data_IF_058916266989
#
_entry.id   IF_058916266989
#
_cell.length_a   1.000
_cell.length_b   1.000
_cell.length_c   1.000
_cell.angle_alpha   90.00
_cell.angle_beta   90.00
_cell.angle_gamma   90.00
#
_symmetry.space_group_name_H-M   'P 1'
#
loop_
_entity.id
_entity.type
_entity.pdbx_description
1 polymer ?
#
# COMPACT_ATOMS: atom_id res chain seq x y z
N UNK A 1 -13.20 16.45 5.05
CA UNK A 1 -13.91 16.44 3.42
C UNK A 1 -13.48 14.57 3.19
N UNK A 2 -14.92 14.35 2.37
CA UNK A 2 -14.85 12.79 2.05
C UNK A 2 -14.94 12.90 0.37
N UNK A 3 -14.04 11.97 -0.08
CA UNK A 3 -14.15 11.51 -1.53
C UNK A 3 -13.65 10.03 -1.62
N UNK A 4 -14.33 9.87 -2.86
CA UNK A 4 -13.70 8.47 -3.47
C UNK A 4 -12.14 8.59 -4.09
N UNK A 5 -11.52 7.28 -3.53
CA UNK A 5 -10.18 7.08 -4.11
C UNK A 5 -10.22 6.15 -4.93
N UNK A 6 -9.58 6.65 -6.26
CA UNK A 6 -9.34 5.52 -7.90
C UNK A 6 -8.27 4.61 -7.13
N UNK A 7 -8.19 3.79 -8.37
CA UNK A 7 -7.64 2.46 -8.00
C UNK A 7 -5.77 2.60 -8.18
N UNK A 8 -4.99 2.16 -7.36
CA UNK A 8 -3.68 2.54 -7.46
C UNK A 8 -3.29 1.96 -8.82
N UNK A 9 -1.92 1.95 -9.28
CA UNK A 9 -1.16 1.17 -10.10
C UNK A 9 -0.15 0.06 -9.38
N UNK A 10 -0.74 -0.85 -10.39
CA UNK A 10 -0.08 -1.84 -9.74
C UNK A 10 1.08 -1.86 -9.11
N UNK A 11 2.06 -1.63 -9.37
CA UNK A 11 3.31 -1.06 -8.89
C UNK A 11 3.30 -0.33 -7.39
N UNK A 12 1.79 0.08 -6.72
CA UNK A 12 1.89 0.21 -5.63
C UNK A 12 1.89 -0.76 -4.52
N UNK A 13 1.22 -1.37 -5.38
CA UNK A 13 0.53 -2.77 -4.67
C UNK A 13 2.35 -3.97 -4.28
N UNK A 14 3.13 -3.65 -4.80
CA UNK A 14 4.91 -3.93 -4.71
C UNK A 14 5.25 -3.26 -3.59
N UNK A 15 5.43 -2.10 -4.03
CA UNK A 15 5.92 -0.81 -3.07
C UNK A 15 5.19 -1.36 -1.54
N UNK A 16 3.88 -1.15 -1.32
CA UNK A 16 3.31 -1.69 0.18
C UNK A 16 3.61 -2.83 0.69
N UNK A 17 4.19 -3.97 -0.42
CA UNK A 17 4.58 -5.88 -0.11
C UNK A 17 5.75 -5.38 0.39
N UNK A 18 7.03 -4.81 -0.34
CA UNK A 18 7.82 -4.26 0.23
C UNK A 18 8.32 -3.52 1.56
N UNK A 19 7.35 -2.45 1.64
CA UNK A 19 7.13 -1.74 2.84
C UNK A 19 6.75 -2.70 4.11
N UNK A 20 6.31 -3.68 3.99
CA UNK A 20 5.51 -4.82 5.03
C UNK A 20 6.73 -5.86 4.66
N UNK A 21 7.79 -5.91 4.11
CA UNK A 21 8.67 -6.71 4.22
C UNK A 21 10.04 -6.52 4.99
N UNK A 22 9.81 -4.98 4.48
CA UNK A 22 11.06 -3.72 5.30
C UNK A 22 10.43 -3.77 6.82
N UNK A 23 9.47 -4.02 7.19
CA UNK A 23 8.83 -3.86 8.92
C UNK A 23 8.79 -2.35 8.79
N UNK A 24 8.23 -1.58 7.81
CA UNK A 24 8.47 -0.03 7.57
C UNK A 24 6.84 0.28 7.98
N UNK A 25 5.99 -0.95 8.45
CA UNK A 25 4.23 -0.34 8.99
C UNK A 25 4.27 -0.44 10.21
N UNK A 26 5.01 0.67 10.91
CA UNK A 26 4.81 0.86 12.18
C UNK A 26 3.01 1.02 13.11
N UNK A 27 2.35 -0.49 13.74
CA UNK A 27 0.59 0.17 14.35
C UNK A 27 0.94 1.19 15.47
N UNK A 28 0.05 2.46 15.15
CA UNK A 28 -0.28 3.01 16.31
C UNK A 28 -1.42 2.38 17.38
N UNK A 29 -2.51 2.49 16.47
CA UNK A 29 -3.61 1.74 16.61
C UNK A 29 -4.34 0.62 15.85
N UNK A 30 -4.78 -0.36 16.48
CA UNK A 30 -5.49 -1.90 15.31
C UNK A 30 -6.30 -2.62 16.53
N UNK A 31 -6.94 -3.66 15.80
CA UNK A 31 -7.83 -4.79 16.35
C UNK A 31 -9.01 -5.35 15.57
N UNK A 32 -9.89 -6.25 15.83
CA UNK A 32 -10.84 -6.65 14.96
C UNK A 32 -12.09 -6.03 14.54
N UNK A 33 -12.38 -5.28 13.46
CA UNK A 33 -13.25 -4.75 13.43
C UNK A 33 -13.40 -2.90 12.94
N UNK A 34 -12.30 -2.33 13.96
CA UNK A 34 -12.07 -1.16 14.55
C UNK A 34 -11.49 -0.24 13.47
N UNK A 35 -10.91 0.90 13.85
CA UNK A 35 -10.02 1.87 13.12
C UNK A 35 -8.75 1.43 13.01
N UNK A 36 -7.68 1.35 12.55
CA UNK A 36 -6.95 0.88 12.60
C UNK A 36 -6.21 2.73 11.93
N UNK A 37 -4.64 2.62 12.44
CA UNK A 37 -3.53 3.53 12.20
C UNK A 37 -2.15 3.17 12.82
N UNK A 38 -1.34 3.69 11.70
CA UNK A 38 -0.26 3.19 11.40
C UNK A 38 0.51 4.40 10.76
N UNK A 39 2.02 4.47 11.40
CA UNK A 39 2.96 5.54 10.93
C UNK A 39 3.83 4.16 9.67
N UNK A 40 4.03 4.62 8.30
CA UNK A 40 4.82 4.49 7.26
C UNK A 40 5.42 4.70 6.59
N UNK A 41 6.88 4.16 6.75
CA UNK A 41 8.06 4.98 6.48
C UNK A 41 8.51 4.80 5.06
N UNK A 42 8.79 5.45 3.64
CA UNK A 42 9.41 5.73 2.50
C UNK A 42 10.50 4.54 2.60
N UNK A 43 10.70 3.81 1.22
CA UNK A 43 11.73 3.01 1.29
C UNK A 43 13.48 3.95 0.63
N UNK A 44 13.46 5.21 1.38
CA UNK A 44 14.37 5.72 0.94
C UNK A 44 14.42 7.07 1.69
N UNK A 45 13.90 8.17 1.29
CA UNK A 45 14.54 9.65 2.03
C UNK A 45 13.35 9.13 3.35
N UNK A 46 13.80 10.20 4.22
CA UNK A 46 13.28 9.90 6.07
C UNK A 46 11.69 10.50 6.01
N UNK A 47 10.87 10.11 5.29
CA UNK A 47 9.55 10.37 5.39
C UNK A 47 8.84 9.29 5.87
N UNK A 48 7.99 10.06 7.15
CA UNK A 48 6.85 8.83 7.70
C UNK A 48 5.57 9.11 7.45
N UNK A 49 4.73 8.54 6.85
CA UNK A 49 2.93 8.48 6.53
C UNK A 49 2.34 8.57 7.39
N UNK A 50 1.34 9.30 8.03
CA UNK A 50 0.53 8.99 8.94
C UNK A 50 -0.83 8.53 7.80
N UNK A 51 -1.04 6.75 8.62
CA UNK A 51 -2.19 6.30 7.59
C UNK A 51 -3.48 5.64 8.53
N UNK A 52 -4.76 6.09 7.57
CA UNK A 52 -5.98 5.81 9.02
C UNK A 52 -6.55 5.01 7.90
N UNK A 53 -7.08 3.70 8.33
CA UNK A 53 -7.96 2.75 7.84
C UNK A 53 -9.02 2.56 8.64
N UNK A 54 -10.83 2.75 8.64
CA UNK A 54 -11.88 2.42 8.65
C UNK A 54 -12.46 1.68 7.94
N UNK A 55 -12.48 0.29 8.19
CA UNK A 55 -13.73 -0.48 7.69
C UNK A 55 -14.74 -0.50 8.08
N UNK A 56 -15.62 0.25 7.41
CA UNK A 56 -17.42 0.34 7.65
C UNK A 56 -18.43 -0.03 7.23
N UNK A 57 -18.06 -1.84 6.80
CA UNK A 57 -18.95 -2.63 6.59
C UNK A 57 -19.31 -2.58 5.00
N UNK A 58 -20.07 -3.86 4.28
CA UNK A 58 -20.52 -3.60 2.88
C UNK A 58 -19.56 -3.73 2.08
N UNK A 59 -17.74 -3.68 2.02
CA UNK A 59 -17.05 -3.47 1.01
C UNK A 59 -16.40 -1.82 1.53
N UNK A 60 -17.38 -1.25 1.93
CA UNK A 60 -16.85 0.24 2.16
C UNK A 60 -15.46 0.35 3.22
N UNK A 61 -14.46 0.92 2.77
CA UNK A 61 -13.13 1.53 3.93
C UNK A 61 -13.21 3.05 3.72
N UNK A 62 -12.71 3.71 4.64
CA UNK A 62 -12.75 5.33 4.85
C UNK A 62 -11.07 4.99 5.05
N UNK A 63 -10.01 5.69 4.67
CA UNK A 63 -8.86 5.90 4.42
C UNK A 63 -8.27 7.14 4.73
N UNK A 64 -7.05 7.27 5.40
CA UNK A 64 -6.33 8.59 5.00
C UNK A 64 -4.91 8.26 5.19
N UNK A 65 -4.14 9.20 3.99
CA UNK A 65 -2.86 9.08 4.20
C UNK A 65 -2.43 10.39 4.02
N UNK A 66 -1.33 10.85 4.34
CA UNK A 66 -0.73 12.15 3.96
C UNK A 66 0.45 11.72 2.99
N UNK A 67 0.49 10.65 2.05
CA UNK A 67 0.90 10.70 1.01
C UNK A 67 1.08 11.28 -0.15
N UNK A 68 1.83 11.90 -0.87
CA UNK A 68 1.23 12.38 -2.09
C UNK A 68 0.31 11.60 -3.22
N UNK A 69 0.46 10.37 -3.15
CA UNK A 69 -0.50 9.98 -4.19
C UNK A 69 -1.69 9.83 -3.66
N UNK A 70 -2.21 9.80 -2.42
CA UNK A 70 -3.37 9.88 -1.89
C UNK A 70 -3.76 11.39 -2.45
N UNK A 71 -3.15 11.72 -1.62
CA UNK A 71 -3.51 13.60 -1.50
C UNK A 71 -3.50 14.19 -3.01
N UNK A 72 -2.60 14.12 -3.39
CA UNK A 72 -2.37 15.37 -5.03
C UNK A 72 -3.25 14.06 -6.29
N UNK A 73 -2.65 12.96 -6.32
CA UNK A 73 -2.86 12.38 -7.47
C UNK A 73 -4.61 11.33 -7.34
N UNK A 74 -4.81 11.28 -5.60
CA UNK A 74 -6.69 10.89 -6.04
C UNK A 74 -6.70 9.34 -5.83
N UNK A 75 -5.70 8.22 -5.40
CA UNK A 75 -5.50 7.32 -5.71
C UNK A 75 -5.33 6.26 -4.33
N UNK A 76 -5.51 5.20 -4.24
CA UNK A 76 -4.99 4.81 -2.92
C UNK A 76 -3.51 4.22 -2.73
N UNK A 77 -3.09 5.04 -1.90
CA UNK A 77 -1.25 5.23 -1.60
C UNK A 77 -0.82 3.80 -1.23
N UNK A 78 0.37 3.56 -1.73
CA UNK A 78 0.77 2.37 -0.84
C UNK A 78 0.92 2.23 1.00
N UNK A 79 0.62 3.50 1.42
CA UNK A 79 0.79 3.23 2.77
C UNK A 79 -0.32 2.73 3.13
N UNK A 80 -1.52 3.10 2.37
CA UNK A 80 -2.93 2.82 2.72
C UNK A 80 -2.80 1.28 2.06
N UNK A 81 -2.44 0.93 1.04
CA UNK A 81 -2.58 -0.57 0.75
C UNK A 81 -2.01 -1.90 1.99
N UNK A 82 -0.64 -1.21 2.06
CA UNK A 82 0.39 -1.75 3.46
C UNK A 82 -0.68 -1.65 4.89
N UNK A 83 -1.04 -0.72 4.71
CA UNK A 83 -2.37 -1.01 6.12
C UNK A 83 -3.27 -1.61 6.01
N UNK A 84 -4.32 -2.05 5.04
CA UNK A 84 -5.25 -2.16 4.28
C UNK A 84 -4.45 -4.12 4.44
N UNK A 85 -3.47 -4.21 4.18
CA UNK A 85 -3.10 -6.01 4.19
C UNK A 85 -2.51 -5.96 5.60
N UNK A 86 -2.17 -4.89 6.98
CA UNK A 86 -1.95 -5.69 8.00
C UNK A 86 -3.50 -5.84 8.81
N UNK A 87 -4.54 -5.15 8.07
CA UNK A 87 -5.78 -4.90 8.68
C UNK A 87 -6.82 -6.11 8.31
N UNK A 88 -6.21 -7.16 7.49
CA UNK A 88 -6.67 -8.52 6.98
C UNK A 88 -7.97 -7.84 5.64
N UNK A 89 -7.58 -6.67 5.43
CA UNK A 89 -8.36 -6.06 4.30
C UNK A 89 -8.37 -6.68 2.66
N UNK A 90 -7.19 -6.70 3.05
CA UNK A 90 -6.23 -7.27 1.37
C UNK A 90 -5.43 -8.56 1.43
N UNK A 91 -5.32 -9.41 0.74
CA UNK A 91 -4.16 -10.57 0.65
C UNK A 91 -3.28 -10.38 0.89
N UNK A 92 -2.37 -10.67 1.68
CA UNK A 92 -0.83 -10.98 2.03
C UNK A 92 0.16 -12.25 1.49
N UNK A 93 1.45 -11.92 0.91
CA UNK A 93 2.00 -12.99 0.55
C UNK A 93 3.30 -12.80 1.11
N UNK A 94 4.14 -13.59 1.98
CA UNK A 94 4.91 -13.12 2.73
C UNK A 94 6.34 -13.41 1.39
N UNK A 95 6.22 -14.17 0.57
CA UNK A 95 7.15 -14.86 -0.26
C UNK A 95 7.70 -13.41 -1.17
N UNK A 96 6.65 -12.83 -1.38
CA UNK A 96 6.48 -11.84 -2.35
C UNK A 96 7.15 -10.67 -1.31
N UNK A 97 6.53 -10.22 0.06
CA UNK A 97 7.03 -9.14 0.50
C UNK A 97 8.67 -9.66 0.89
N UNK A 98 9.16 -10.44 1.40
CA UNK A 98 10.16 -11.11 1.39
C UNK A 98 11.14 -10.65 -0.33
N UNK A 99 10.76 -11.01 -1.08
CA UNK A 99 11.21 -11.01 -2.05
C UNK A 99 11.85 -9.65 -2.55
N UNK A 100 10.95 -8.33 -2.45
CA UNK A 100 10.58 -7.21 -2.46
C UNK A 100 11.51 -6.37 -1.45
N UNK A 101 11.69 -7.16 -0.13
CA UNK A 101 12.24 -6.44 0.62
C UNK A 101 13.96 -5.80 0.50
N UNK A 102 14.37 -4.98 0.81
CA UNK A 102 15.29 -4.06 0.43
C UNK A 102 15.23 -3.00 -0.95
N UNK A 103 14.17 -3.70 -1.65
CA UNK A 103 14.05 -2.29 -2.79
C UNK A 103 13.55 -0.56 -1.90
N UNK A 104 15.12 -0.15 -2.58
CA UNK A 104 14.74 1.22 -2.72
C UNK A 104 13.78 2.20 -3.90
N UNK A 105 12.57 1.65 -3.61
CA UNK A 105 11.63 2.45 -4.69
C UNK A 105 11.54 3.81 -4.80
N UNK A 106 11.81 4.47 -3.43
CA UNK A 106 11.95 6.06 -4.10
C UNK A 106 12.59 6.30 -5.01
N UNK A 107 14.06 6.02 -4.90
CA UNK A 107 15.12 6.20 -5.94
C UNK A 107 14.62 5.09 -7.19
N UNK A 108 14.12 4.12 -7.04
CA UNK A 108 13.96 3.52 -8.17
C UNK A 108 12.67 4.18 -9.43
N UNK A 109 11.93 4.81 -8.65
CA UNK A 109 10.73 5.39 -9.54
C UNK A 109 11.13 7.46 -9.89
N UNK A 110 11.94 7.50 -9.46
CA UNK A 110 12.71 8.39 -9.88
C UNK A 110 13.66 8.22 -11.04
N UNK A 111 14.85 7.63 -10.76
CA UNK A 111 15.55 6.92 -11.91
C UNK A 111 14.23 6.63 -13.20
N UNK A 112 13.69 5.87 -13.13
CA UNK A 112 13.40 5.00 -14.38
C UNK A 112 11.98 6.05 -15.00
N UNK A 113 11.23 6.78 -13.96
CA UNK A 113 10.27 7.70 -14.42
C UNK A 113 9.01 6.80 -15.29
N UNK A 114 8.61 6.04 -15.59
CA UNK A 114 7.90 4.84 -15.96
C UNK A 114 7.62 3.62 -14.74
N UNK A 115 6.45 3.31 -14.58
CA UNK A 115 5.92 2.11 -14.00
C UNK A 115 6.31 0.85 -14.23
N UNK A 116 6.20 1.02 -15.86
CA UNK A 116 6.32 -0.29 -16.70
C UNK A 116 8.27 -0.52 -16.93
N UNK A 117 8.94 0.26 -16.88
CA UNK A 117 10.60 0.20 -16.41
C UNK A 117 10.29 -0.34 -15.29
N UNK A 118 10.15 0.01 -14.18
CA UNK A 118 10.45 -0.22 -13.13
C UNK A 118 9.62 -1.92 -12.59
N UNK A 119 8.60 -2.13 -13.75
CA UNK A 119 8.45 -3.43 -13.24
C UNK A 119 9.01 -4.20 -13.92
N UNK A 120 9.55 -4.26 -15.26
CA UNK A 120 10.45 -5.24 -16.07
C UNK A 120 11.74 -5.17 -15.39
N UNK A 121 12.71 -3.94 -14.79
CA UNK A 121 13.67 -4.04 -14.10
C UNK A 121 13.09 -4.87 -12.64
N UNK A 122 12.26 -5.01 -11.78
CA UNK A 122 12.33 -6.01 -11.07
C UNK A 122 12.07 -7.35 -11.23
N UNK A 123 11.34 -7.64 -12.20
CA UNK A 123 11.74 -8.84 -13.19
C UNK A 123 13.00 -9.82 -13.44
N UNK A 124 13.70 -8.54 -14.11
CA UNK A 124 15.30 -8.84 -14.22
C UNK A 124 16.36 -8.99 -13.29
N UNK A 125 16.13 -8.00 -12.38
CA UNK A 125 16.93 -7.85 -11.71
C UNK A 125 16.75 -8.31 -10.34
N UNK A 126 15.58 -8.30 -9.61
CA UNK A 126 15.46 -8.16 -8.61
C UNK A 126 14.12 -9.80 -8.05
N UNK A 127 13.60 -10.26 -8.96
CA UNK A 127 12.76 -11.15 -8.76
C UNK A 127 13.17 -12.81 -9.44
N UNK A 128 13.68 -13.57 -8.83
CA UNK A 128 14.39 -14.98 -9.35
C UNK A 128 13.33 -15.64 -10.43
N UNK A 129 13.63 -16.32 -11.50
CA UNK A 129 13.13 -17.25 -13.15
C UNK A 129 12.29 -17.95 -11.98
N UNK A 130 11.38 -18.08 -12.14
CA UNK A 130 9.90 -18.75 -11.83
C UNK A 130 9.01 -18.06 -10.66
N UNK A 131 9.79 -16.90 -9.95
CA UNK A 131 8.77 -16.59 -9.13
C UNK A 131 7.93 -15.60 -9.69
N UNK A 132 8.26 -14.69 -10.66
CA UNK A 132 7.25 -13.86 -11.38
C UNK A 132 5.96 -13.73 -11.59
N UNK A 133 5.25 -15.18 -11.95
CA UNK A 133 4.38 -15.72 -11.70
C UNK A 133 3.86 -15.78 -10.44
N UNK A 134 4.03 -15.92 -9.40
CA UNK A 134 3.81 -15.81 -8.12
C UNK A 134 3.44 -14.31 -7.64
N UNK A 135 4.41 -13.25 -8.19
CA UNK A 135 4.02 -12.09 -7.68
C UNK A 135 2.96 -11.30 -9.05
N UNK A 136 3.06 -11.83 -9.92
CA UNK A 136 1.86 -11.42 -11.22
C UNK A 136 0.38 -11.77 -10.60
N UNK A 137 0.31 -12.96 -9.69
CA UNK A 137 -0.98 -13.50 -8.96
C UNK A 137 -1.22 -13.03 -8.01
N UNK A 138 -0.32 -12.46 -7.02
CA UNK A 138 -0.57 -11.37 -5.93
C UNK A 138 -1.06 -10.14 -6.38
N UNK A 139 -0.55 -9.39 -7.08
CA UNK A 139 -0.75 -8.34 -8.07
C UNK A 139 -2.81 -8.45 -8.16
N UNK A 140 -2.79 -9.42 -8.90
CA UNK A 140 -4.13 -9.89 -9.37
C UNK A 140 -5.07 -10.27 -8.26
N UNK A 141 -4.68 -10.53 -6.98
CA UNK A 141 -5.38 -11.20 -5.94
C UNK A 141 -5.82 -9.68 -5.37
N UNK A 142 -4.68 -8.94 -5.12
CA UNK A 142 -5.10 -7.64 -4.33
C UNK A 142 -5.94 -6.84 -4.83
N UNK A 143 -5.63 -6.91 -7.03
CA UNK A 143 -6.44 -5.81 -7.69
C UNK A 143 -8.05 -6.16 -7.73
N UNK A 144 -8.31 -7.69 -7.54
CA UNK A 144 -9.42 -7.94 -7.45
C UNK A 144 -10.27 -7.89 -6.30
N UNK A 145 -9.78 -7.94 -5.23
CA UNK A 145 -10.30 -7.52 -3.76
C UNK A 145 -10.47 -6.14 -4.16
N UNK A 146 -9.48 -5.12 -4.20
CA UNK A 146 -9.98 -4.32 -4.23
C UNK A 146 -11.35 -3.42 -4.79
N UNK A 147 -11.27 -3.97 -6.18
CA UNK A 147 -12.53 -4.26 -6.89
C UNK A 147 -13.86 -3.89 -6.61
N UNK A 148 -14.03 -5.38 -5.29
CA UNK A 148 -15.15 -5.35 -4.79
C UNK A 148 -15.55 -4.07 -3.43
N UNK A 149 -14.57 -3.45 -3.36
CA UNK A 149 -14.40 -2.31 -2.62
C UNK A 149 -14.90 -0.78 -2.79
N UNK A 150 -14.86 0.06 -2.18
CA UNK A 150 -15.18 1.57 -2.03
C UNK A 150 -14.41 2.35 -0.86
N UNK A 151 -13.41 2.85 -1.41
CA UNK A 151 -12.66 3.22 -0.68
C UNK A 151 -12.70 4.78 -0.60
N UNK A 152 -12.94 5.88 0.13
CA UNK A 152 -13.03 7.17 0.00
C UNK A 152 -11.63 7.02 1.33
N UNK A 153 -11.31 8.99 0.75
CA UNK A 153 -9.85 9.30 1.22
C UNK A 153 -11.14 10.64 2.65
N UNK A 154 -11.17 10.55 3.22
CA UNK A 154 -11.19 11.22 4.69
C UNK A 154 -10.70 12.10 5.32
N UNK A 155 -10.46 13.32 5.24
CA UNK A 155 -9.50 13.93 6.34
C UNK A 155 -9.79 13.95 7.50
N UNK A 156 -11.07 13.65 8.00
CA UNK A 156 -11.11 13.80 9.86
C UNK A 156 -10.58 12.14 10.35
N UNK A 157 -10.39 11.24 9.92
CA UNK A 157 -9.69 10.02 10.25
C UNK A 157 -8.88 10.77 11.04
N UNK A 158 -7.63 11.24 11.00
CA UNK A 158 -6.86 10.96 11.93
C UNK A 158 -7.08 11.56 13.42
N UNK A 159 -7.70 12.91 13.57
CA UNK A 159 -8.01 13.36 14.63
C UNK A 159 -8.90 12.17 15.67
N UNK A 160 -10.09 11.30 15.26
CA UNK A 160 -10.56 10.21 15.33
C UNK A 160 -9.34 8.93 16.30
N UNK A 161 -8.62 8.69 15.03
CA UNK A 161 -7.74 7.62 15.45
C UNK A 161 -6.74 7.96 16.53
N UNK A 162 -5.99 8.98 16.90
CA UNK A 162 -5.20 9.54 17.81
C UNK A 162 -5.95 10.22 19.25
N UNK A 163 -7.50 10.27 19.16
CA UNK A 163 -7.43 10.95 20.19
C UNK A 163 -8.05 9.47 21.53
#
# INVERSE_FOLDING_TARGET
>A
MVKPLRRPPAIKILEAAAALGDGRVRILTGGSGGVWAAKVSSSGRPREYLVVVEPRGAGVVYAYSDDNGTRFRGYIGYPILSLMMVAGLLPRDSGVEKLLAGVNWTLLNERMKSYARVMEHLRETRVPPGEWARVERFMGEVLARLRTMKVYYDTSLPSKALA
#
